data_IF_482875277759
#
_entry.id   IF_482875277759
#
_cell.length_a   1.000
_cell.length_b   1.000
_cell.length_c   1.000
_cell.angle_alpha   90.00
_cell.angle_beta   90.00
_cell.angle_gamma   90.00
#
_symmetry.space_group_name_H-M   'P 1'
#
loop_
_entity.id
_entity.type
_entity.pdbx_description
1 polymer ?
#
# COMPACT_ATOMS: atom_id res chain seq x y z
N UNK A 1 22.99 -0.09 3.86
CA UNK A 1 21.75 -0.26 2.65
C UNK A 1 20.51 -0.74 3.32
N UNK A 2 20.81 -1.84 4.30
CA UNK A 2 19.31 -2.29 4.82
C UNK A 2 18.22 -1.27 5.28
N UNK A 3 19.03 -0.46 6.48
CA UNK A 3 18.19 0.76 6.86
C UNK A 3 17.08 2.04 5.73
N UNK A 4 18.32 1.78 4.74
CA UNK A 4 17.78 2.38 3.58
C UNK A 4 16.84 1.73 2.64
N UNK A 5 16.10 0.89 2.52
CA UNK A 5 15.64 -0.72 2.41
C UNK A 5 14.52 -0.24 3.16
N UNK A 6 14.60 -0.25 4.65
CA UNK A 6 13.30 -0.27 5.44
C UNK A 6 12.88 0.85 5.11
N UNK A 7 13.18 2.19 5.06
CA UNK A 7 13.12 3.44 5.43
C UNK A 7 11.99 3.98 4.10
N UNK A 8 12.85 3.55 2.67
CA UNK A 8 11.98 3.58 1.14
C UNK A 8 10.97 2.64 1.43
N UNK A 9 10.69 1.28 2.12
CA UNK A 9 9.62 0.81 2.06
C UNK A 9 8.30 0.64 2.74
N UNK A 10 8.98 1.63 4.11
CA UNK A 10 7.66 1.99 4.89
C UNK A 10 7.05 4.02 4.35
N UNK A 11 8.38 4.62 3.57
CA UNK A 11 7.27 5.55 3.30
C UNK A 11 6.58 5.24 1.84
N UNK A 12 6.38 4.26 1.03
CA UNK A 12 6.07 3.30 0.00
C UNK A 12 4.49 2.75 0.66
N UNK A 13 4.78 2.16 1.72
CA UNK A 13 3.59 1.62 2.05
C UNK A 13 2.54 2.60 3.11
N UNK A 14 3.23 4.24 3.27
CA UNK A 14 2.42 5.02 4.14
C UNK A 14 1.73 6.18 2.90
N UNK A 15 2.34 5.90 1.74
CA UNK A 15 2.12 6.92 0.56
C UNK A 15 1.04 6.24 0.18
N UNK A 16 1.02 5.06 -0.41
CA UNK A 16 -0.08 3.72 -0.45
C UNK A 16 -1.37 4.23 0.27
N UNK A 17 -1.40 4.07 1.21
CA UNK A 17 -2.61 3.91 2.50
C UNK A 17 -2.81 5.42 2.70
N UNK A 18 -2.17 6.22 2.47
CA UNK A 18 -2.74 7.76 2.77
C UNK A 18 -3.72 8.25 1.26
N UNK A 19 -3.64 8.03 0.01
CA UNK A 19 -4.12 7.92 -1.12
C UNK A 19 -5.00 6.57 -1.30
N UNK A 20 -4.98 5.64 -0.76
CA UNK A 20 -5.92 4.68 -0.35
C UNK A 20 -7.34 5.65 0.92
N UNK A 21 -7.21 5.80 1.82
CA UNK A 21 -7.48 6.71 2.85
C UNK A 21 -8.09 7.93 1.81
N UNK A 22 -7.36 8.60 1.90
CA UNK A 22 -7.97 10.28 0.86
C UNK A 22 -9.58 9.84 -0.18
N UNK A 23 -8.98 8.73 -0.54
CA UNK A 23 -9.52 8.28 -2.06
C UNK A 23 -11.28 7.50 -1.05
N UNK A 24 -10.73 6.44 0.22
CA UNK A 24 -12.03 6.04 0.73
C UNK A 24 -13.02 7.09 1.33
N UNK A 25 -12.69 8.49 1.81
CA UNK A 25 -12.82 9.04 2.36
C UNK A 25 -14.23 9.76 1.23
N UNK A 26 -13.04 10.33 0.56
CA UNK A 26 -13.59 10.86 -0.83
C UNK A 26 -15.51 10.51 -1.08
N UNK A 27 -15.42 8.74 -1.32
CA UNK A 27 -16.55 7.77 -1.39
C UNK A 27 -17.81 8.10 -1.18
N UNK A 28 -18.95 8.56 -1.32
CA UNK A 28 -19.94 9.14 -0.69
C UNK A 28 -21.05 7.47 -0.16
N UNK A 29 -20.89 6.28 -1.25
CA UNK A 29 -21.77 5.02 -1.04
C UNK A 29 -20.99 4.05 -0.59
N UNK A 30 -21.34 3.45 0.47
CA UNK A 30 -21.24 1.91 0.99
C UNK A 30 -20.36 0.97 0.16
N UNK A 31 -21.21 1.01 -1.21
CA UNK A 31 -20.75 0.39 -1.81
C UNK A 31 -19.51 0.51 -2.60
N UNK A 32 -19.36 1.71 -2.95
CA UNK A 32 -17.89 2.24 -3.47
C UNK A 32 -17.08 2.31 -2.79
N UNK A 33 -16.70 2.27 -1.10
CA UNK A 33 -16.35 1.59 -0.19
C UNK A 33 -15.40 0.41 -0.69
N UNK A 34 -16.78 -0.74 -0.39
CA UNK A 34 -16.47 -1.72 -0.23
C UNK A 34 -15.80 -2.51 -1.66
N UNK A 35 -16.05 -1.96 -3.01
CA UNK A 35 -14.99 -1.96 -4.35
C UNK A 35 -13.61 -1.72 -3.93
N UNK A 36 -13.76 -0.16 -4.07
CA UNK A 36 -12.65 0.15 -3.36
C UNK A 36 -11.42 -0.58 -2.44
N UNK A 37 -12.12 -1.10 -1.59
CA UNK A 37 -11.54 -2.06 -0.61
C UNK A 37 -10.47 -3.35 -1.16
N UNK A 38 -12.16 -3.82 -2.11
CA UNK A 38 -11.67 -5.17 -2.83
C UNK A 38 -10.80 -4.65 -3.48
N UNK A 39 -10.61 -3.94 -4.79
CA UNK A 39 -9.81 -3.37 -5.53
C UNK A 39 -8.39 -3.27 -5.15
N UNK A 40 -8.43 -2.57 -3.84
CA UNK A 40 -7.15 -2.46 -3.48
C UNK A 40 -6.13 -3.73 -2.61
N UNK A 41 -6.78 -4.64 -3.00
CA UNK A 41 -6.20 -6.17 -2.61
C UNK A 41 -6.16 -7.27 -3.39
N UNK A 42 -7.60 -6.89 -4.27
CA UNK A 42 -7.64 -8.28 -5.33
C UNK A 42 -7.31 -7.89 -6.74
N UNK A 43 -6.39 -6.32 -6.50
CA UNK A 43 -6.04 -5.69 -8.35
C UNK A 43 -4.49 -5.06 -7.90
N UNK A 44 -3.43 -5.93 -7.41
CA UNK A 44 -2.21 -5.11 -7.57
C UNK A 44 -1.41 -4.42 -8.78
N UNK A 45 -2.19 -4.21 -9.69
CA UNK A 45 -1.80 -3.18 -10.98
C UNK A 45 -2.82 -2.12 -10.72
N UNK A 46 -3.64 -1.97 -9.86
CA UNK A 46 -3.61 -0.32 -9.35
C UNK A 46 -2.40 0.08 -8.98
N UNK A 47 -1.75 1.35 -9.26
CA UNK A 47 -0.33 1.94 -9.02
C UNK A 47 -0.19 2.24 -7.62
N UNK A 48 -1.29 2.44 -6.87
CA UNK A 48 -1.12 2.43 -5.50
C UNK A 48 -1.13 1.35 -4.39
N UNK A 49 -1.60 0.78 -5.08
CA UNK A 49 -1.54 -1.28 -4.15
C UNK A 49 -0.63 -2.11 -4.41
N UNK A 50 0.40 -1.18 -5.84
CA UNK A 50 1.65 -1.84 -6.11
C UNK A 50 2.77 -1.34 -5.33
N UNK A 51 2.12 -0.21 -5.34
CA UNK A 51 3.42 0.87 -4.24
C UNK A 51 3.30 0.41 -2.81
N UNK A 52 2.29 -0.33 -2.47
CA UNK A 52 1.99 -0.89 -1.22
C UNK A 52 2.45 -2.54 -0.83
N UNK A 53 2.59 -3.03 -1.96
CA UNK A 53 2.70 -4.80 -2.20
C UNK A 53 4.45 -4.45 -2.22
N UNK A 54 5.04 -3.53 -3.07
CA UNK A 54 6.81 -3.10 -3.04
C UNK A 54 6.85 -2.65 -1.22
N UNK A 55 6.60 -1.77 -0.84
CA UNK A 55 7.17 -1.34 0.25
C UNK A 55 6.95 -2.76 1.15
N UNK A 56 5.64 -3.62 1.29
CA UNK A 56 5.75 -4.95 2.27
C UNK A 56 6.85 -5.66 2.32
N UNK A 57 7.23 -6.28 0.87
CA UNK A 57 8.15 -6.51 -0.04
C UNK A 57 9.42 -6.73 0.58
N UNK A 58 9.52 -4.96 0.58
CA UNK A 58 10.94 -4.37 0.79
C UNK A 58 11.36 -4.60 2.34
N UNK A 59 10.08 -4.61 3.18
CA UNK A 59 10.17 -4.63 4.87
C UNK A 59 10.47 -6.27 4.76
N UNK A 60 9.55 -7.47 4.24
CA UNK A 60 9.40 -8.93 4.46
C UNK A 60 11.48 -9.02 4.12
N UNK A 61 11.41 -8.50 3.06
CA UNK A 61 13.43 -8.83 2.87
C UNK A 61 13.93 -8.72 3.65
N UNK A 62 13.81 -7.61 4.14
CA UNK A 62 14.55 -6.70 5.53
C UNK A 62 14.84 -7.61 6.70
N UNK A 63 13.55 -8.10 7.12
CA UNK A 63 13.22 -8.98 7.91
C UNK A 63 13.96 -10.16 7.63
N UNK A 64 14.02 -10.84 6.44
CA UNK A 64 14.43 -12.10 6.26
C UNK A 64 16.40 -12.23 6.35
N UNK A 65 17.03 -11.13 6.04
CA UNK A 65 18.35 -10.61 6.08
C UNK A 65 18.73 -10.22 7.36
N UNK A 66 17.99 -9.72 7.92
CA UNK A 66 18.55 -9.08 9.56
C UNK A 66 18.72 -10.25 10.48
#
# INVERSE_FOLDING_TARGET
MKIVIIVCSVIFACLSLTMFSISFMKSKSKKEKAAMTIAFFSEPLDSWSSLFYLGLLGLAYSLIIL
#
